data_IF_459046368956
#
_entry.id   IF_459046368956
#
_cell.length_a   1.000
_cell.length_b   1.000
_cell.length_c   1.000
_cell.angle_alpha   90.00
_cell.angle_beta   90.00
_cell.angle_gamma   90.00
#
_symmetry.space_group_name_H-M   'P 1'
#
loop_
_entity.id
_entity.type
_entity.pdbx_description
1 polymer ?
#
# COMPACT_ATOMS: atom_id res chain seq x y z
N UNK A 1 -46.60 7.41 5.53
CA UNK A 1 -45.19 6.66 6.07
C UNK A 1 -44.33 6.92 4.96
N UNK A 2 -43.45 7.91 4.91
CA UNK A 2 -41.98 8.07 4.03
C UNK A 2 -41.09 6.86 4.26
N UNK A 3 -40.98 6.20 2.61
CA UNK A 3 -39.95 5.35 2.60
C UNK A 3 -38.88 5.29 2.56
N UNK A 4 -37.51 5.08 3.44
CA UNK A 4 -35.88 6.04 3.15
C UNK A 4 -35.81 5.75 2.25
N UNK A 5 -35.04 7.13 2.02
CA UNK A 5 -34.30 7.12 0.54
C UNK A 5 -32.97 6.81 1.08
N UNK A 6 -32.11 5.78 0.14
CA UNK A 6 -31.42 4.70 0.53
C UNK A 6 -30.56 5.43 -0.19
N UNK A 7 -29.19 6.54 0.42
CA UNK A 7 -27.73 6.82 -0.33
C UNK A 7 -27.19 5.95 -0.90
N UNK A 8 -27.27 6.31 -2.66
CA UNK A 8 -26.44 5.46 -3.64
C UNK A 8 -25.13 5.95 -3.56
N UNK A 9 -24.29 6.59 -2.20
CA UNK A 9 -23.07 6.54 -2.63
C UNK A 9 -22.15 4.69 -2.79
N UNK A 10 -22.54 4.46 -3.69
CA UNK A 10 -21.70 2.82 -3.82
C UNK A 10 -20.05 3.23 -3.12
N UNK A 11 -20.10 2.46 -2.26
CA UNK A 11 -18.55 2.17 -1.98
C UNK A 11 -18.32 1.27 -2.57
N UNK A 12 -17.02 1.73 -3.81
CA UNK A 12 -16.97 0.46 -4.72
C UNK A 12 -15.59 -0.21 -3.85
N UNK A 13 -16.35 -1.96 -3.83
CA UNK A 13 -15.57 -2.34 -3.21
C UNK A 13 -13.79 -2.79 -4.42
N UNK A 14 -13.05 -2.37 -4.06
CA UNK A 14 -11.91 -2.54 -4.76
C UNK A 14 -11.43 -4.19 -4.22
N UNK A 15 -11.69 -5.33 -5.02
CA UNK A 15 -11.54 -6.54 -4.62
C UNK A 15 -10.24 -7.10 -5.15
N UNK A 16 -9.31 -7.07 -4.48
CA UNK A 16 -7.51 -7.51 -4.55
C UNK A 16 -7.53 -8.88 -4.90
N UNK A 17 -6.99 -9.28 -6.25
CA UNK A 17 -7.32 -10.70 -6.33
C UNK A 17 -6.35 -11.28 -5.36
N UNK A 18 -6.63 -13.25 -4.92
CA UNK A 18 -5.85 -13.53 -4.09
C UNK A 18 -4.54 -13.52 -3.70
N UNK A 19 -3.60 -13.34 -5.41
CA UNK A 19 -2.22 -13.00 -4.95
C UNK A 19 -1.53 -12.08 -4.32
N UNK A 20 -2.45 -10.98 -4.46
CA UNK A 20 -2.03 -9.48 -3.67
C UNK A 20 -2.03 -9.75 -1.88
N UNK A 21 -3.69 -10.65 -1.62
CA UNK A 21 -3.55 -10.82 -0.16
C UNK A 21 -2.73 -11.65 0.09
N UNK A 22 -2.01 -12.41 -0.59
CA UNK A 22 -1.02 -13.16 0.08
C UNK A 22 0.22 -12.37 0.62
N UNK A 23 0.42 -11.64 -0.32
CA UNK A 23 1.77 -10.69 -0.57
C UNK A 23 2.29 -9.32 0.12
N UNK A 24 0.72 -9.29 0.46
CA UNK A 24 0.03 -7.97 1.60
C UNK A 24 -0.40 -7.78 2.44
N UNK A 25 0.22 -7.14 3.61
CA UNK A 25 -0.04 -7.19 5.01
C UNK A 25 -1.93 -6.99 4.87
N UNK A 26 -2.34 -7.97 5.47
CA UNK A 26 -4.13 -7.75 5.82
C UNK A 26 -4.47 -5.81 5.78
N UNK A 27 -3.11 -5.82 6.81
CA UNK A 27 -3.78 -3.83 7.85
C UNK A 27 -3.76 -2.96 6.56
N UNK A 28 -2.72 -3.24 5.60
CA UNK A 28 -2.64 -1.86 4.42
C UNK A 28 -3.57 -2.43 3.37
N UNK A 29 -4.32 -3.48 3.58
CA UNK A 29 -5.78 -3.91 2.62
C UNK A 29 -6.91 -3.39 3.21
N UNK A 30 -7.12 -3.27 4.82
CA UNK A 30 -8.13 -2.53 4.66
C UNK A 30 -8.60 -1.15 5.23
N UNK A 31 -6.30 -0.86 5.47
CA UNK A 31 -7.10 1.23 5.32
C UNK A 31 -7.17 1.17 4.06
N UNK A 32 -6.52 0.50 2.93
CA UNK A 32 -7.18 0.66 1.38
C UNK A 32 -7.99 0.72 0.97
N UNK A 33 -8.95 -0.31 1.59
CA UNK A 33 -9.98 -0.77 1.12
C UNK A 33 -11.19 0.73 1.92
N UNK A 34 -10.97 1.42 3.18
CA UNK A 34 -11.54 1.88 3.95
C UNK A 34 -11.14 3.17 3.51
N UNK A 35 -9.97 3.48 3.26
CA UNK A 35 -9.26 5.33 2.99
C UNK A 35 -7.98 4.82 2.57
N UNK A 36 -8.89 4.98 0.79
CA UNK A 36 -7.18 4.25 -0.27
C UNK A 36 -5.77 5.29 -0.53
N UNK A 37 -6.24 7.06 0.07
CA UNK A 37 -5.52 8.21 0.27
C UNK A 37 -4.91 8.29 1.61
N UNK A 38 -4.98 7.27 2.32
CA UNK A 38 -4.20 7.19 3.44
C UNK A 38 -2.62 6.60 3.60
N UNK A 39 -2.17 7.68 3.90
CA UNK A 39 -0.59 7.75 3.93
C UNK A 39 0.15 6.53 4.93
N UNK A 40 1.28 5.70 4.76
CA UNK A 40 1.59 4.93 5.20
C UNK A 40 3.00 4.99 4.43
N UNK A 41 3.81 4.33 5.31
CA UNK A 41 5.06 3.60 5.39
C UNK A 41 5.02 2.28 5.47
N UNK A 42 5.92 1.72 4.19
CA UNK A 42 5.81 0.02 4.49
C UNK A 42 7.19 -0.53 3.90
N UNK A 43 7.54 -1.90 4.12
CA UNK A 43 8.92 -2.83 4.13
C UNK A 43 8.77 -3.51 2.96
N UNK A 44 9.08 -3.19 1.51
CA UNK A 44 9.09 -4.17 0.45
C UNK A 44 10.22 -5.44 0.96
N UNK A 45 9.76 -6.65 0.98
CA UNK A 45 10.86 -7.80 0.69
C UNK A 45 10.77 -8.22 -0.68
N UNK A 46 11.65 -8.19 -1.30
CA UNK A 46 11.92 -8.73 -2.95
C UNK A 46 12.29 -10.09 -2.69
N UNK A 47 11.79 -10.54 -4.12
CA UNK A 47 12.76 -12.00 -4.30
C UNK A 47 13.83 -11.51 -4.95
N UNK A 48 14.41 -10.68 -5.97
CA UNK A 48 15.22 -10.26 -5.95
C UNK A 48 16.31 -8.93 -5.51
N UNK A 49 17.33 -9.13 -5.42
CA UNK A 49 18.59 -7.91 -5.02
C UNK A 49 17.92 -6.56 -5.60
N UNK A 50 17.48 -5.50 -5.01
CA UNK A 50 16.88 -4.29 -5.11
C UNK A 50 17.95 -3.67 -6.38
N UNK A 51 18.05 -3.82 -7.81
CA UNK A 51 18.53 -3.23 -8.60
C UNK A 51 17.96 -1.76 -8.95
N UNK A 52 18.86 -1.03 -9.91
CA UNK A 52 18.47 0.36 -9.83
C UNK A 52 17.24 0.28 -11.06
N UNK A 53 16.93 -0.71 -11.84
CA UNK A 53 15.80 -1.18 -12.46
C UNK A 53 14.64 -1.14 -11.84
N UNK A 54 14.96 -1.94 -10.85
CA UNK A 54 13.68 -2.26 -9.29
C UNK A 54 13.30 -1.26 -8.97
N UNK A 55 14.21 -0.42 -8.63
CA UNK A 55 14.02 0.79 -7.54
C UNK A 55 13.01 1.82 -8.30
N UNK A 56 13.73 2.06 -9.82
CA UNK A 56 13.26 2.73 -10.46
C UNK A 56 11.40 2.87 -11.08
N UNK A 57 11.12 1.45 -10.90
CA UNK A 57 9.94 0.73 -11.18
C UNK A 57 8.47 0.98 -9.88
N UNK A 58 9.73 0.54 -8.70
CA UNK A 58 8.39 0.84 -7.52
C UNK A 58 8.85 3.15 -7.31
N UNK A 59 9.94 3.72 -7.64
CA UNK A 59 9.47 4.82 -8.08
C UNK A 59 8.85 5.31 -8.63
N UNK A 60 7.73 5.07 -9.40
CA UNK A 60 7.10 5.11 -10.29
C UNK A 60 5.74 5.32 -9.78
N UNK A 61 5.75 4.54 -8.57
CA UNK A 61 4.37 4.47 -8.15
C UNK A 61 4.54 5.04 -6.87
N UNK A 62 5.41 4.86 -5.94
CA UNK A 62 5.54 5.11 -4.42
C UNK A 62 6.65 5.87 -4.48
N UNK A 63 7.23 6.70 -2.91
CA UNK A 63 8.42 7.65 -3.15
C UNK A 63 9.15 6.56 -2.08
N UNK A 64 10.18 6.13 -2.33
CA UNK A 64 11.20 5.25 -1.89
C UNK A 64 12.14 5.82 -1.00
N UNK A 65 12.39 5.45 0.40
CA UNK A 65 12.89 6.36 1.67
C UNK A 65 14.17 5.75 1.59
N UNK A 66 14.32 4.25 1.29
CA UNK A 66 15.12 3.50 1.89
C UNK A 66 15.76 2.21 1.02
N UNK A 67 17.04 2.19 0.58
CA UNK A 67 16.84 0.74 0.11
C UNK A 67 18.13 -0.05 1.09
N UNK A 68 17.84 -1.26 1.31
CA UNK A 68 18.45 -2.20 2.12
C UNK A 68 19.08 -3.50 1.43
N UNK A 69 20.22 -3.21 0.29
CA UNK A 69 20.31 -4.14 -0.40
C UNK A 69 20.79 -5.71 0.09
N UNK A 70 21.39 -5.61 1.00
CA UNK A 70 22.10 -6.79 1.84
C UNK A 70 20.36 -7.05 2.54
N UNK A 71 19.70 -6.87 2.59
CA UNK A 71 18.31 -7.57 2.86
C UNK A 71 17.23 -7.72 2.03
N UNK A 72 17.75 -7.23 0.99
CA UNK A 72 16.96 -7.84 -0.36
C UNK A 72 15.07 -6.83 0.13
N UNK A 73 14.78 -5.26 0.90
CA UNK A 73 14.56 -4.68 1.26
C UNK A 73 14.53 -3.22 1.33
N UNK A 74 13.55 -2.98 0.60
CA UNK A 74 12.76 -1.32 0.74
C UNK A 74 12.44 -0.55 1.06
N UNK A 75 12.57 0.46 1.92
CA UNK A 75 11.36 1.38 2.97
C UNK A 75 10.81 2.54 1.54
N UNK A 76 9.77 1.96 1.77
CA UNK A 76 8.89 2.90 0.99
C UNK A 76 7.53 4.01 1.58
N UNK A 77 7.08 5.22 1.22
CA UNK A 77 6.14 5.89 1.64
C UNK A 77 5.14 6.29 0.48
N UNK A 78 3.99 6.21 0.78
CA UNK A 78 2.52 6.31 -0.37
C UNK A 78 1.34 6.61 0.17
N UNK A 79 0.24 6.37 -0.64
CA UNK A 79 -0.87 5.83 -0.05
C UNK A 79 -1.36 4.30 0.03
N UNK A 80 -1.61 4.40 0.83
CA UNK A 80 -2.23 2.54 0.66
C UNK A 80 -2.58 2.36 -0.43
N UNK A 81 -3.99 2.42 -1.16
CA UNK A 81 -4.21 2.12 -2.74
C UNK A 81 -3.39 2.34 -3.49
N UNK A 82 -2.20 2.59 -3.34
CA UNK A 82 -0.44 2.64 -4.46
C UNK A 82 0.56 1.54 -3.81
N UNK A 83 0.78 1.24 -2.44
CA UNK A 83 1.28 0.63 -1.93
C UNK A 83 0.83 -0.63 -2.52
N UNK A 84 -0.80 -0.74 -2.31
CA UNK A 84 -0.88 -2.35 -2.22
C UNK A 84 -0.85 -2.71 -3.90
N UNK A 85 -0.68 -2.19 -4.75
CA UNK A 85 -0.41 -2.42 -6.45
C UNK A 85 0.84 -2.72 -6.22
N UNK A 86 1.81 -2.34 -5.62
CA UNK A 86 3.17 -3.39 -5.89
C UNK A 86 3.36 -4.68 -5.27
N UNK A 87 2.02 -4.99 -4.94
CA UNK A 87 1.88 -6.38 -4.63
C UNK A 87 1.40 -7.14 -6.24
N UNK A 88 0.99 -6.77 -6.80
CA UNK A 88 0.86 -7.49 -8.50
C UNK A 88 2.53 -7.36 -9.06
N UNK A 89 3.45 -6.91 -8.56
CA UNK A 89 4.80 -6.80 -9.00
C UNK A 89 5.26 -8.72 -8.87
N UNK A 90 6.30 -9.00 -9.37
CA UNK A 90 6.31 -10.38 -9.82
C UNK A 90 7.68 -10.55 -8.84
N UNK A 91 8.42 -9.33 -8.75
CA UNK A 91 9.60 -10.09 -7.86
C UNK A 91 9.46 -8.90 -6.59
N UNK A 92 8.14 -9.02 -6.34
CA UNK A 92 7.49 -8.72 -4.78
C UNK A 92 7.59 -9.87 -3.94
N UNK A 93 7.96 -10.40 -2.14
CA UNK A 93 7.70 -11.40 -2.16
C UNK A 93 6.57 -10.84 -1.56
N UNK A 94 6.99 -9.90 -0.15
CA UNK A 94 6.00 -9.28 0.91
C UNK A 94 6.18 -7.84 0.86
N UNK A 95 4.88 -7.38 1.44
CA UNK A 95 5.06 -6.47 2.02
C UNK A 95 4.53 -5.79 2.87
N UNK A 96 5.29 -5.28 4.21
CA UNK A 96 4.96 -5.18 5.66
C UNK A 96 4.28 -3.40 5.66
N UNK A 97 3.12 -3.25 6.41
CA UNK A 97 2.72 -2.05 7.23
C UNK A 97 3.87 -2.06 7.89
N UNK A 98 4.66 -0.53 8.33
CA UNK A 98 6.17 -0.27 9.21
C UNK A 98 4.76 0.92 10.09
N UNK A 99 4.39 1.72 9.14
CA UNK A 99 3.26 2.45 9.72
C UNK A 99 2.43 3.19 8.99
N UNK A 100 1.40 3.54 9.91
CA UNK A 100 0.01 4.51 9.47
C UNK A 100 0.59 5.67 9.50
N UNK A 101 0.91 7.25 8.66
CA UNK A 101 1.28 8.14 8.46
C UNK A 101 -0.31 8.69 9.16
N UNK A 102 -0.10 9.46 10.60
CA UNK A 102 -1.57 10.37 10.93
C UNK A 102 -0.73 11.59 10.79
N UNK A 103 -1.86 12.25 10.22
CA UNK A 103 -1.95 13.90 10.56
C UNK A 103 -2.11 13.77 11.70
N UNK A 104 -0.79 14.05 12.20
CA UNK A 104 -1.26 15.28 13.47
C UNK A 104 -2.15 16.59 13.12
N UNK A 105 -3.17 16.47 13.25
CA UNK A 105 -4.29 17.82 13.47
C UNK A 105 -3.63 18.23 15.05
N UNK A 106 -3.04 19.33 14.74
CA UNK A 106 -2.25 20.04 15.98
C UNK A 106 -3.53 20.88 16.06
N UNK A 107 -4.25 20.40 17.70
CA UNK A 107 -5.23 21.22 17.96
C UNK A 107 -5.20 22.37 18.77
N UNK A 108 -5.05 23.71 17.69
CA UNK A 108 -4.17 24.79 17.94
C UNK A 108 -5.76 25.38 18.52
#
# INVERSE_FOLDING_TARGET
MLKPKWDTRCRKVISYNETVRLKVDYRIVEIAQSSPSTEIRAILVTDVPPSEDVVNEIRGTVKVENVFNFMMTIKVKGKAGDVIKLGEKPFIRYIMLDEVVARTQDWS
#
